data_IF_782793181098
#
_entry.id   IF_782793181098
#
_cell.length_a   1.000
_cell.length_b   1.000
_cell.length_c   1.000
_cell.angle_alpha   90.00
_cell.angle_beta   90.00
_cell.angle_gamma   90.00
#
_symmetry.space_group_name_H-M   'P 1'
#
loop_
_entity.id
_entity.type
_entity.pdbx_description
1 polymer ?
#
# COMPACT_ATOMS: atom_id res chain seq x y z
N UNK A 1 -8.21 -15.70 -3.91
CA UNK A 1 -7.89 -13.56 -3.97
C UNK A 1 -7.17 -13.71 -2.46
N UNK A 2 -6.45 -14.61 -1.55
CA UNK A 2 -5.62 -14.66 -0.67
C UNK A 2 -4.47 -14.66 -1.56
N UNK A 3 -4.13 -15.54 -2.36
CA UNK A 3 -2.84 -15.38 -3.67
C UNK A 3 -2.74 -14.29 -4.26
N UNK A 4 -3.78 -13.25 -4.85
CA UNK A 4 -3.08 -12.11 -5.12
C UNK A 4 -3.06 -11.17 -4.33
N UNK A 5 -3.27 -11.16 -3.18
CA UNK A 5 -3.08 -9.71 -2.39
C UNK A 5 -1.21 -10.39 -2.04
N UNK A 6 -1.19 -11.88 -1.69
CA UNK A 6 0.45 -11.88 -1.07
C UNK A 6 1.01 -11.28 -2.30
N UNK A 7 0.44 -11.27 -3.78
CA UNK A 7 1.67 -11.32 -4.81
C UNK A 7 1.18 -9.45 -4.91
N UNK A 8 0.59 -9.08 -4.47
CA UNK A 8 1.02 -7.23 -4.53
C UNK A 8 1.39 -6.67 -3.57
N UNK A 9 1.74 -7.74 -2.19
CA UNK A 9 2.16 -7.04 -1.23
C UNK A 9 3.83 -7.31 -1.26
N UNK A 10 4.25 -8.39 -2.22
CA UNK A 10 5.75 -8.69 -1.70
C UNK A 10 6.58 -7.93 -3.12
N UNK A 11 6.14 -6.61 -3.67
CA UNK A 11 6.36 -6.16 -4.95
C UNK A 11 7.87 -6.15 -5.25
N UNK A 12 8.67 -5.59 -6.17
CA UNK A 12 9.95 -5.45 -6.66
C UNK A 12 10.61 -4.95 -5.67
N UNK A 13 9.78 -3.30 -5.23
CA UNK A 13 10.86 -2.74 -3.58
C UNK A 13 11.05 -3.32 -2.77
N UNK A 14 10.87 -4.64 -2.34
CA UNK A 14 11.16 -5.34 -1.29
C UNK A 14 12.49 -5.62 -1.62
N UNK A 15 13.21 -5.97 -2.68
CA UNK A 15 14.08 -6.50 -2.76
C UNK A 15 15.07 -5.12 -3.67
N UNK A 16 14.75 -4.67 -3.99
CA UNK A 16 15.43 -3.59 -4.91
C UNK A 16 16.12 -2.12 -3.76
N UNK A 17 15.38 -2.12 -2.69
CA UNK A 17 15.22 -1.28 -1.52
C UNK A 17 15.67 -1.65 -0.04
N UNK A 18 15.10 -3.06 0.03
CA UNK A 18 15.62 -3.33 1.29
C UNK A 18 17.13 -3.54 1.46
N UNK A 19 17.61 -3.46 0.66
CA UNK A 19 19.64 -4.44 0.54
C UNK A 19 20.01 -2.61 0.69
N UNK A 20 19.78 -1.41 0.12
CA UNK A 20 20.30 -0.34 0.67
C UNK A 20 19.79 0.63 2.24
N UNK A 21 18.47 0.18 2.06
CA UNK A 21 17.85 0.03 3.51
C UNK A 21 18.58 -0.45 4.90
N UNK A 22 18.89 -1.98 4.63
CA UNK A 22 19.95 -2.32 5.52
C UNK A 22 20.94 -2.09 5.56
N UNK A 23 22.18 -2.07 4.42
CA UNK A 23 23.11 -1.32 4.89
C UNK A 23 23.32 0.09 5.35
N UNK A 24 22.31 1.12 4.72
CA UNK A 24 22.42 2.41 5.49
C UNK A 24 22.02 2.32 6.94
N UNK A 25 21.05 1.55 7.42
CA UNK A 25 20.29 1.89 8.54
C UNK A 25 20.84 0.38 9.86
N UNK A 26 21.57 -0.58 9.32
CA UNK A 26 22.18 -1.61 10.19
C UNK A 26 20.72 -2.66 10.61
N UNK A 27 21.01 -3.55 11.98
CA UNK A 27 20.02 -4.48 12.18
C UNK A 27 19.14 -3.63 12.69
N UNK A 28 18.59 -2.42 12.89
CA UNK A 28 17.79 -1.18 13.56
C UNK A 28 16.65 -1.43 12.89
N UNK A 29 16.73 -1.89 11.21
CA UNK A 29 15.67 -1.46 10.44
C UNK A 29 14.41 -2.71 10.72
N UNK A 30 14.60 -3.88 11.10
CA UNK A 30 13.61 -4.77 11.48
C UNK A 30 12.95 -4.22 12.82
N UNK A 31 13.18 -3.02 13.72
CA UNK A 31 12.30 -2.25 14.39
C UNK A 31 11.18 -1.38 13.84
N UNK A 32 11.79 -0.75 12.64
CA UNK A 32 11.31 0.06 11.84
C UNK A 32 10.12 -1.04 11.14
N UNK A 33 10.39 -2.18 10.45
CA UNK A 33 9.47 -2.76 9.69
C UNK A 33 8.29 -3.50 10.56
N UNK A 34 8.95 -4.07 12.09
CA UNK A 34 8.10 -4.18 13.14
C UNK A 34 6.67 -3.23 13.63
N UNK A 35 7.15 -1.97 13.71
CA UNK A 35 6.25 -0.90 14.14
C UNK A 35 5.26 -1.01 12.87
N UNK A 36 5.42 -0.55 11.58
CA UNK A 36 5.16 -0.48 10.48
C UNK A 36 3.90 -1.50 10.17
N UNK A 37 4.64 -2.81 9.99
CA UNK A 37 3.43 -3.78 10.18
C UNK A 37 2.66 -3.73 11.31
N UNK A 38 2.87 -3.45 12.52
CA UNK A 38 1.75 -3.44 13.14
C UNK A 38 0.69 -2.37 13.69
N UNK A 39 1.78 -1.22 12.45
CA UNK A 39 0.42 -0.30 12.32
C UNK A 39 -0.20 -0.62 11.20
N UNK A 40 0.06 -1.09 9.89
CA UNK A 40 -0.70 -1.33 8.64
C UNK A 40 -1.91 -2.76 9.26
N UNK A 41 -1.22 -3.62 9.91
CA UNK A 41 -2.55 -4.41 10.99
C UNK A 41 -3.80 -4.10 11.47
N UNK A 42 -3.23 -2.66 12.19
CA UNK A 42 -4.67 -2.19 12.74
C UNK A 42 -5.29 -1.41 11.65
N UNK A 43 -4.34 -0.76 10.47
CA UNK A 43 -5.36 -0.05 9.64
C UNK A 43 -5.99 -1.51 8.74
N UNK A 44 -5.53 -1.87 8.21
CA UNK A 44 -6.33 -3.27 7.50
C UNK A 44 -7.54 -3.75 8.39
N UNK A 45 -7.21 -4.29 9.91
CA UNK A 45 -8.72 -4.25 10.84
C UNK A 45 -9.18 -3.41 10.45
N UNK A 46 -9.07 -2.42 10.62
CA UNK A 46 -10.06 -1.24 10.72
C UNK A 46 -11.36 -1.28 9.12
N UNK A 47 -10.20 -1.08 8.18
CA UNK A 47 -10.78 -0.80 7.12
C UNK A 47 -11.72 -2.45 6.66
N UNK A 48 -11.68 -3.26 7.33
CA UNK A 48 -12.30 -4.59 7.20
C UNK A 48 -13.37 -4.36 7.84
N UNK A 49 -13.33 -3.90 8.95
CA UNK A 49 -14.49 -3.96 9.65
C UNK A 49 -15.80 -2.60 8.99
N UNK A 50 -15.08 -1.61 8.16
CA UNK A 50 -15.73 -0.38 7.67
C UNK A 50 -16.38 -1.43 6.15
N UNK A 51 -15.54 -2.22 5.74
CA UNK A 51 -16.76 -3.02 4.62
C UNK A 51 -17.54 -4.17 5.06
N UNK A 52 -17.22 -4.48 6.34
CA UNK A 52 -18.55 -5.83 6.65
C UNK A 52 -19.77 -4.56 7.23
N UNK A 53 -19.67 -3.21 7.58
CA UNK A 53 -20.62 -2.70 7.94
C UNK A 53 -21.50 -2.03 6.75
N UNK A 54 -20.90 -1.56 5.85
CA UNK A 54 -21.03 -0.91 4.55
C UNK A 54 -21.20 -1.66 3.05
N UNK A 55 -22.10 -2.97 3.18
CA UNK A 55 -22.40 -3.54 1.69
C UNK A 55 -22.06 -2.95 0.25
N UNK A 56 -22.81 -1.51 0.59
CA UNK A 56 -22.82 -0.59 -0.95
C UNK A 56 -21.77 -0.02 -1.75
N UNK A 57 -20.83 -0.23 -0.86
CA UNK A 57 -19.53 0.26 -1.24
C UNK A 57 -18.07 -0.29 -1.58
N UNK A 58 -18.01 -0.77 -2.65
CA UNK A 58 -17.00 -1.67 -2.92
C UNK A 58 -15.93 -1.38 -3.11
N UNK A 59 -15.74 0.09 -2.64
CA UNK A 59 -14.14 0.38 -2.78
C UNK A 59 -13.55 1.53 -1.85
N UNK A 60 -12.02 1.50 -1.25
CA UNK A 60 -12.21 2.34 -0.38
C UNK A 60 -12.56 3.86 -0.70
N UNK A 61 -12.20 4.27 -2.09
CA UNK A 61 -12.60 5.89 -2.04
C UNK A 61 -13.74 6.15 -2.28
N UNK A 62 -14.60 5.05 -2.38
CA UNK A 62 -16.49 5.19 -2.07
C UNK A 62 -16.36 5.17 -0.17
N UNK A 63 -15.73 4.69 -0.12
CA UNK A 63 -16.27 5.27 1.87
C UNK A 63 -15.26 6.45 2.24
N UNK A 64 -14.27 6.75 1.23
CA UNK A 64 -14.03 8.78 2.29
C UNK A 64 -14.99 9.22 0.96
N UNK A 65 -15.22 8.68 0.07
CA UNK A 65 -16.42 9.71 -0.80
C UNK A 65 -17.53 9.92 0.21
N UNK A 66 -17.91 8.73 1.21
CA UNK A 66 -18.97 8.97 1.87
C UNK A 66 -19.11 9.64 3.17
N UNK A 67 -18.28 8.89 4.03
CA UNK A 67 -17.71 9.69 5.38
C UNK A 67 -16.82 11.13 5.42
N UNK A 68 -16.02 11.48 4.40
CA UNK A 68 -15.22 12.66 4.30
C UNK A 68 -16.21 13.79 3.15
N UNK A 69 -16.92 13.06 2.42
CA UNK A 69 -17.24 13.92 1.50
C UNK A 69 -16.37 14.03 -0.33
N UNK A 70 -17.72 14.26 -1.00
CA UNK A 70 -17.14 14.08 -2.85
C UNK A 70 -15.85 14.94 -3.46
N UNK A 71 -15.42 16.07 -2.62
CA UNK A 71 -14.20 16.53 -3.05
C UNK A 71 -12.96 15.88 -2.39
N UNK A 72 -13.25 15.25 -1.23
CA UNK A 72 -12.19 14.10 -0.84
C UNK A 72 -12.01 12.78 -1.06
N UNK A 73 -12.96 12.63 -1.75
CA UNK A 73 -13.33 10.98 -2.67
C UNK A 73 -12.72 11.33 -3.91
N UNK A 74 -12.63 12.27 -4.27
CA UNK A 74 -12.25 13.07 -6.08
C UNK A 74 -10.59 12.85 -5.83
N UNK A 75 -10.14 14.00 -4.67
CA UNK A 75 -9.13 13.71 -4.29
C UNK A 75 -8.43 12.82 -3.88
N UNK A 76 -8.57 11.50 -3.60
CA UNK A 76 -8.24 10.40 -2.77
C UNK A 76 -7.99 9.13 -4.57
N UNK A 77 -9.39 9.35 -4.58
CA UNK A 77 -8.98 8.55 -5.85
C UNK A 77 -7.99 8.96 -7.23
N UNK A 78 -7.80 10.45 -7.41
CA UNK A 78 -6.63 10.47 -8.25
C UNK A 78 -5.56 10.59 -7.88
N UNK A 79 -5.30 10.95 -6.33
CA UNK A 79 -3.89 10.31 -5.65
C UNK A 79 -3.24 9.06 -5.64
N UNK A 80 -4.58 8.30 -5.54
CA UNK A 80 -4.53 6.49 -5.91
C UNK A 80 -4.10 6.10 -7.38
N UNK A 81 -4.42 6.79 -8.14
CA UNK A 81 -4.78 6.53 -9.29
C UNK A 81 -2.92 7.07 -9.68
N UNK A 82 -2.52 7.85 -9.36
CA UNK A 82 -1.13 8.92 -9.47
C UNK A 82 -0.17 7.80 -9.28
N UNK A 83 -0.58 7.51 -8.11
CA UNK A 83 0.27 6.18 -6.63
C UNK A 83 0.53 5.09 -7.84
N UNK A 84 -0.60 4.67 -7.91
CA UNK A 84 -0.37 3.59 -8.64
C UNK A 84 0.08 3.54 -10.29
N UNK A 85 0.49 4.57 -11.07
CA UNK A 85 0.99 4.96 -12.15
C UNK A 85 2.64 5.29 -11.56
N UNK A 86 3.21 5.66 -10.78
CA UNK A 86 4.33 5.13 -10.17
C UNK A 86 5.05 4.32 -9.45
N UNK A 87 4.32 3.66 -9.06
CA UNK A 87 4.50 2.17 -9.21
C UNK A 87 4.65 1.24 -10.24
N UNK A 88 3.81 1.64 -11.18
CA UNK A 88 4.27 0.65 -12.54
C UNK A 88 5.57 1.34 -12.70
N UNK A 89 5.96 2.52 -13.00
CA UNK A 89 7.41 3.06 -13.51
C UNK A 89 8.21 2.63 -12.69
N UNK A 90 8.06 2.44 -10.99
CA UNK A 90 8.81 2.00 -10.52
C UNK A 90 9.75 0.39 -10.60
N UNK A 91 8.28 -0.33 -10.85
CA UNK A 91 8.76 -1.46 -11.44
C UNK A 91 9.50 -1.54 -12.78
N UNK A 92 9.14 -1.04 -13.54
CA UNK A 92 9.93 -0.98 -14.88
C UNK A 92 11.14 -0.56 -14.93
N UNK A 93 11.77 0.41 -13.80
CA UNK A 93 12.90 0.84 -13.18
C UNK A 93 13.67 -0.10 -12.98
N UNK A 94 13.14 -1.37 -11.75
CA UNK A 94 13.42 -2.10 -11.41
C UNK A 94 13.88 -3.08 -12.32
N UNK A 95 12.76 -3.67 -13.32
CA UNK A 95 13.57 -4.41 -14.19
C UNK A 95 15.06 -3.82 -14.83
N UNK A 96 14.91 -2.87 -15.00
CA UNK A 96 15.98 -2.08 -15.84
C UNK A 96 17.46 -2.48 -15.38
N UNK A 97 17.25 -2.14 -14.33
CA UNK A 97 18.01 -2.32 -13.31
C UNK A 97 19.24 -3.97 -12.65
N UNK A 98 17.89 -4.86 -12.85
CA UNK A 98 18.29 -6.49 -12.71
C UNK A 98 18.45 -7.01 -14.47
N UNK A 99 17.58 -6.22 -15.41
CA UNK A 99 18.91 -6.76 -16.73
C UNK A 99 19.98 -6.46 -17.09
#
# INVERSE_FOLDING_TARGET
>A
MQMIAIGCTIGTGLFLGAGTTISATGPSVIFIYAIMGLFFFFLLRALGEMLYFDYNSHTFVSFITRYLGEAAGRFAGWTYWIGILFACMAELTAVSTYV
#
